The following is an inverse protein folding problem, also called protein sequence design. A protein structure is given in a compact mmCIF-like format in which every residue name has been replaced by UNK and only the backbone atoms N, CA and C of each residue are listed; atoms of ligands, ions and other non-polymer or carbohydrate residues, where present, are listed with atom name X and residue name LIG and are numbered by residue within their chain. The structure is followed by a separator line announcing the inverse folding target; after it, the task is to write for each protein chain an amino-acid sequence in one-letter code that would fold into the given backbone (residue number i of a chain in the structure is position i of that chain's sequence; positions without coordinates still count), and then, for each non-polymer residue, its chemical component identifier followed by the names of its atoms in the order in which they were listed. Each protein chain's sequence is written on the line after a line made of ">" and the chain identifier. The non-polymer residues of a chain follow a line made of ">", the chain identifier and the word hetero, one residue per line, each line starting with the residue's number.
data_IF_396554162386
#
_entry.id   IF_396554162386
#
_cell.length_a   1.000
_cell.length_b   1.000
_cell.length_c   1.000
_cell.angle_alpha   90.00
_cell.angle_beta   90.00
_cell.angle_gamma   90.00
#
_symmetry.space_group_name_H-M   'P 1'
#
loop_
_entity.id
_entity.type
_entity.pdbx_description
1 polymer ?
#
# COMPACT_ATOMS: atom_id res chain seq x y z
N UNK A 1 9.32 4.53 1.84
CA UNK A 1 10.13 3.05 1.12
C UNK A 1 10.63 2.38 1.43
N UNK A 2 10.06 1.10 2.58
CA UNK A 2 11.77 0.49 3.63
C UNK A 2 12.32 -0.29 2.39
N UNK A 3 13.13 -0.35 3.17
CA UNK A 3 13.99 -2.42 2.63
C UNK A 3 13.53 -3.31 3.36
N UNK A 4 13.06 -4.16 2.58
CA UNK A 4 12.77 -5.59 3.51
C UNK A 4 13.63 -6.58 2.76
N UNK A 5 13.80 -7.79 3.39
CA UNK A 5 14.62 -9.05 2.70
C UNK A 5 13.31 -10.31 2.45
N UNK A 6 13.52 -10.23 1.29
CA UNK A 6 12.57 -11.24 0.33
C UNK A 6 13.20 -12.62 0.39
N UNK A 7 12.42 -13.27 1.38
CA UNK A 7 12.32 -15.05 1.40
C UNK A 7 12.58 -15.71 0.05
N UNK A 8 11.53 -15.36 -0.86
CA UNK A 8 11.50 -16.02 -1.99
C UNK A 8 12.01 -15.26 -3.12
N UNK A 9 12.91 -14.70 -2.87
CA UNK A 9 14.17 -13.79 -4.01
C UNK A 9 15.65 -14.06 -3.23
N UNK A 10 15.16 -14.06 -1.96
CA UNK A 10 16.79 -13.42 -1.12
C UNK A 10 17.40 -12.66 -1.53
N UNK A 11 16.71 -11.25 -1.83
CA UNK A 11 16.95 -9.81 -2.37
C UNK A 11 16.44 -9.28 -1.14
N UNK A 12 17.72 -7.74 -1.08
CA UNK A 12 17.03 -6.90 -0.40
C UNK A 12 16.46 -6.04 -1.48
N UNK A 13 15.18 -5.58 -1.13
CA UNK A 13 14.41 -4.61 -2.28
C UNK A 13 13.50 -4.04 -1.29
N UNK A 14 12.70 -2.98 -2.92
CA UNK A 14 12.13 -2.05 -2.12
C UNK A 14 10.52 -2.45 -1.77
N UNK A 15 10.12 -2.84 -0.41
CA UNK A 15 9.06 -2.71 0.08
C UNK A 15 7.83 -1.67 -1.01
N UNK A 16 6.83 -2.30 -0.75
CA UNK A 16 5.95 -1.91 -1.38
C UNK A 16 4.40 -2.03 -0.12
N UNK A 17 3.53 -0.62 0.14
CA UNK A 17 2.90 -1.01 1.50
C UNK A 17 1.46 -1.61 0.76
N UNK A 18 0.97 -2.12 1.22
CA UNK A 18 0.01 -3.47 0.56
C UNK A 18 -0.95 -4.44 1.84
N UNK A 19 -2.00 -4.14 1.71
CA UNK A 19 -2.81 -5.21 2.28
C UNK A 19 -2.61 -6.79 2.45
N UNK A 20 -2.40 -6.74 3.59
CA UNK A 20 -1.75 -8.23 3.95
C UNK A 20 -3.21 -9.51 3.16
N UNK A 21 -4.19 -9.01 2.76
CA UNK A 21 -4.78 -10.24 1.96
C UNK A 21 -4.60 -10.19 -0.06
N UNK A 22 -3.92 -9.15 -0.02
CA UNK A 22 -3.37 -8.66 -1.10
C UNK A 22 -2.19 -9.64 -1.46
N UNK A 23 -1.40 -9.62 -0.51
CA UNK A 23 0.21 -9.98 -0.72
C UNK A 23 -0.66 -11.57 -0.09
N UNK A 24 -1.44 -12.13 0.16
CA UNK A 24 -1.91 -13.51 -0.16
C UNK A 24 -1.94 -14.18 -1.21
N UNK A 25 -3.41 -13.12 -2.00
CA UNK A 25 -3.54 -13.48 -3.07
C UNK A 25 -2.56 -13.49 -4.38
N UNK A 26 -1.29 -12.30 -4.11
CA UNK A 26 0.01 -12.61 -5.07
C UNK A 26 0.60 -13.54 -4.55
N UNK A 27 0.50 -14.02 -3.51
CA UNK A 27 1.62 -15.55 -3.39
C UNK A 27 1.00 -16.57 -3.60
N UNK A 28 -0.21 -16.89 -3.67
CA UNK A 28 -1.17 -17.75 -4.43
C UNK A 28 -1.11 -17.78 -5.68
N UNK A 29 -0.94 -16.69 -6.12
CA UNK A 29 -0.89 -16.07 -8.13
C UNK A 29 -2.48 -16.56 -8.22
N UNK A 30 -3.66 -15.74 -7.07
CA UNK A 30 -5.07 -15.61 -6.63
C UNK A 30 -5.46 -14.32 -7.68
N UNK A 31 -6.03 -14.48 -8.76
CA UNK A 31 -6.32 -13.19 -9.64
C UNK A 31 -6.78 -12.06 -9.05
N UNK A 32 -6.08 -10.78 -9.32
CA UNK A 32 -6.75 -9.57 -8.84
C UNK A 32 -7.01 -8.61 -9.86
N UNK A 33 -7.75 -8.08 -9.60
CA UNK A 33 -8.61 -6.50 -10.19
C UNK A 33 -7.96 -5.22 -10.04
N UNK A 34 -7.94 -4.18 -10.99
CA UNK A 34 -7.65 -2.46 -10.39
C UNK A 34 -8.74 -1.87 -9.97
N UNK A 35 -10.29 -2.69 -10.33
CA UNK A 35 -11.53 -2.39 -10.05
C UNK A 35 -11.95 -2.37 -8.37
N UNK A 36 -11.06 -3.54 -8.05
CA UNK A 36 -11.48 -3.66 -6.40
C UNK A 36 -10.13 -3.41 -5.52
N UNK A 37 -9.34 -2.35 -6.23
CA UNK A 37 -8.15 -1.95 -5.38
C UNK A 37 -8.70 -0.18 -5.49
N UNK A 38 -7.82 0.29 -3.91
CA UNK A 38 -7.70 1.66 -4.05
C UNK A 38 -6.49 1.44 -3.50
N UNK A 39 -6.11 2.87 -3.58
CA UNK A 39 -4.88 4.09 -3.06
C UNK A 39 -5.22 4.49 -2.19
N UNK A 40 -4.23 4.62 -0.79
CA UNK A 40 -4.35 5.65 0.02
C UNK A 40 -3.07 5.80 0.68
N UNK A 41 -3.20 7.53 0.15
CA UNK A 41 -2.30 8.26 0.55
C UNK A 41 -2.34 8.95 1.97
N UNK A 42 -0.67 9.01 2.18
CA UNK A 42 -0.63 9.08 3.83
C UNK A 42 0.38 10.33 3.69
N UNK A 43 0.17 11.79 3.97
CA UNK A 43 1.00 12.63 4.13
C UNK A 43 1.78 13.29 5.31
N UNK A 44 2.56 13.41 5.59
CA UNK A 44 3.16 13.43 7.24
C UNK A 44 3.94 14.56 6.72
N UNK A 45 3.67 15.53 8.34
CA UNK A 45 4.41 16.76 8.15
C UNK A 45 4.82 17.32 9.18
N UNK A 46 5.76 18.20 9.63
CA UNK A 46 6.18 18.74 10.99
C UNK A 46 6.07 20.22 10.97
N UNK A 47 4.74 20.47 11.42
CA UNK A 47 4.13 21.87 11.69
C UNK A 47 3.18 22.03 10.09
N UNK A 48 3.66 23.11 9.36
CA UNK A 48 3.46 22.93 8.19
C UNK A 48 4.39 22.69 7.00
N UNK A 49 5.68 22.41 7.75
CA UNK A 49 6.76 21.68 6.26
C UNK A 49 6.40 20.22 6.05
N UNK A 50 6.20 20.25 5.04
CA UNK A 50 6.25 18.55 4.01
C UNK A 50 7.47 18.13 4.32
N UNK A 51 7.19 16.70 4.52
CA UNK A 51 8.44 15.64 5.50
C UNK A 51 8.27 14.36 4.34
N UNK A 52 7.03 13.92 3.99
CA UNK A 52 7.28 12.69 3.25
C UNK A 52 5.92 12.17 2.72
N UNK A 53 5.88 11.13 1.85
CA UNK A 53 4.32 10.74 1.71
C UNK A 53 4.65 9.21 1.71
N UNK A 54 3.28 8.43 2.22
CA UNK A 54 3.52 7.01 2.11
C UNK A 54 2.04 6.64 1.47
N UNK A 55 1.98 5.78 0.22
CA UNK A 55 0.62 5.31 -0.33
C UNK A 55 0.72 3.53 0.20
N UNK A 56 -0.61 3.60 0.03
CA UNK A 56 -0.75 1.89 0.81
C UNK A 56 -2.30 1.66 -0.67
N UNK A 57 -1.77 0.02 -1.02
CA UNK A 57 -2.52 -0.25 -1.95
C UNK A 57 -3.76 -0.93 -0.57
N UNK A 58 -4.92 -0.81 -1.04
CA UNK A 58 -5.83 -1.27 -0.10
C UNK A 58 -7.27 -2.34 -1.14
N UNK A 59 -7.81 -3.35 -0.11
CA UNK A 59 -9.21 -3.46 -1.33
C UNK A 59 -10.36 -2.58 -0.55
N UNK A 60 -11.01 -2.45 -1.91
CA UNK A 60 -12.60 -1.74 -1.94
C UNK A 60 -13.55 -2.03 -0.63
N UNK A 61 -13.33 -3.14 -0.63
CA UNK A 61 -13.75 -3.98 0.72
C UNK A 61 -13.18 -3.39 2.11
N UNK A 62 -12.35 -3.10 2.19
CA UNK A 62 -11.32 -2.90 3.30
C UNK A 62 -11.56 -1.04 3.42
N UNK A 63 -11.47 -0.82 2.52
CA UNK A 63 -11.52 0.82 2.55
C UNK A 63 -13.17 1.24 2.98
N UNK A 64 -14.27 0.49 2.52
CA UNK A 64 -15.20 1.00 2.92
C UNK A 64 -16.08 0.63 4.56
N UNK A 65 -15.21 -0.97 4.51
CA UNK A 65 -15.09 -1.80 5.98
C UNK A 65 -14.94 -0.79 7.32
N UNK A 66 -13.77 0.10 7.20
CA UNK A 66 -12.86 0.58 8.21
C UNK A 66 -13.38 2.00 8.23
N UNK A 67 -14.12 2.64 6.79
CA UNK A 67 -14.33 4.17 6.62
C UNK A 67 -13.07 4.90 6.34
N UNK A 68 -12.04 4.19 5.61
CA UNK A 68 -10.98 4.69 5.47
C UNK A 68 -10.90 5.71 3.98
N UNK A 69 -10.30 7.28 4.27
CA UNK A 69 -10.72 8.20 3.46
C UNK A 69 -9.36 7.91 2.14
N UNK A 70 -9.28 8.16 1.07
CA UNK A 70 -8.26 8.25 0.03
C UNK A 70 -7.05 9.16 0.33
N UNK A 71 -7.35 9.88 0.96
CA UNK A 71 -5.85 11.10 0.92
C UNK A 71 -5.92 11.14 2.87
N UNK A 72 -4.60 11.49 4.01
CA UNK A 72 -4.97 11.50 5.02
C UNK A 72 -3.24 12.80 4.93
N UNK A 73 -3.84 13.71 5.87
CA UNK A 73 -2.43 14.88 5.90
C UNK A 73 -2.61 14.45 7.91
N UNK A 74 -0.94 14.14 8.52
CA UNK A 74 -0.47 13.77 9.26
C UNK A 74 0.35 15.09 9.85
N UNK A 75 -0.31 15.54 11.06
CA UNK A 75 0.26 17.06 11.44
C UNK A 75 0.37 16.58 13.23
N UNK A 76 0.09 16.19 13.69
CA UNK A 76 0.46 16.01 14.91
C UNK A 76 0.11 14.08 15.38
N UNK A 77 -0.17 13.99 16.64
CA UNK A 77 -0.62 12.39 17.45
C UNK A 77 -2.13 12.16 16.93
N UNK A 78 -2.89 13.09 16.83
CA UNK A 78 -4.31 13.12 17.01
C UNK A 78 -5.11 12.63 15.68
N UNK A 79 -4.05 13.38 14.25
CA UNK A 79 -4.19 12.59 13.06
C UNK A 79 -3.77 11.41 12.87
N UNK A 80 -2.83 11.26 13.50
CA UNK A 80 -2.12 9.56 13.30
C UNK A 80 -3.44 8.33 13.95
N UNK A 81 -4.30 8.55 14.60
CA UNK A 81 -5.26 8.04 15.32
C UNK A 81 -6.01 7.75 14.25
N UNK A 82 -6.14 8.23 13.12
CA UNK A 82 -7.38 8.26 11.90
C UNK A 82 -6.67 7.04 11.42
N UNK A 83 -5.14 6.06 11.31
CA UNK A 83 -4.25 5.48 11.00
C UNK A 83 -4.42 3.95 11.34
N UNK A 84 -4.64 4.17 12.61
CA UNK A 84 -4.61 3.04 13.74
C UNK A 84 -4.94 1.77 12.83
N UNK A 85 -6.39 1.75 12.25
CA UNK A 85 -6.82 0.67 11.79
C UNK A 85 -6.41 0.03 10.63
N UNK A 86 -5.69 0.91 10.08
CA UNK A 86 -4.86 0.63 8.20
C UNK A 86 -3.22 0.15 8.66
N UNK A 87 -2.91 0.64 9.90
CA UNK A 87 -1.16 -0.12 10.22
C UNK A 87 -1.63 -1.59 10.41
N UNK A 88 -2.42 -1.99 11.46
CA UNK A 88 -3.05 -3.62 11.37
C UNK A 88 -3.16 -4.17 9.92
N UNK A 89 -3.75 -3.48 9.15
CA UNK A 89 -4.05 -4.59 8.01
C UNK A 89 -3.19 -4.25 6.98
N UNK A 90 -2.17 -3.38 6.72
CA UNK A 90 -0.84 -3.26 5.72
C UNK A 90 0.19 -4.48 6.50
N UNK A 91 0.77 -5.31 4.74
CA UNK A 91 1.59 -5.79 5.00
C UNK A 91 2.82 -5.07 3.83
N UNK A 92 3.72 -5.87 3.91
CA UNK A 92 4.44 -5.26 2.78
C UNK A 92 4.80 -6.51 1.58
N UNK A 93 5.18 -6.43 0.30
CA UNK A 93 5.35 -6.98 -0.83
C UNK A 93 6.63 -6.19 -1.43
N UNK A 94 7.55 -7.28 -1.40
CA UNK A 94 8.54 -6.80 -2.44
C UNK A 94 8.68 -6.69 -3.59
N UNK A 95 8.80 -5.49 -4.55
CA UNK A 95 8.70 -4.69 -6.00
C UNK A 95 8.92 -6.28 -6.72
N UNK A 96 9.96 -6.80 -6.82
CA UNK A 96 9.83 -8.19 -7.39
C UNK A 96 9.24 -9.23 -7.76
N UNK A 97 8.73 -9.44 -6.31
CA UNK A 97 7.50 -10.06 -5.92
C UNK A 97 5.85 -10.11 -7.00
N UNK A 98 5.74 -8.48 -6.79
CA UNK A 98 4.87 -7.91 -7.60
C UNK A 98 4.88 -7.84 -8.99
N UNK A 99 6.54 -8.18 -9.21
CA UNK A 99 6.68 -8.06 -10.88
C UNK A 99 6.50 -9.55 -11.49
N UNK A 100 6.75 -10.38 -10.95
CA UNK A 100 6.80 -11.71 -11.20
C UNK A 100 5.15 -12.34 -11.41
N UNK A 101 4.13 -11.62 -10.25
CA UNK A 101 2.91 -11.60 -10.44
C UNK A 101 2.28 -11.81 -11.58
N UNK A 102 1.51 -13.20 -12.14
CA UNK A 102 0.82 -13.75 -13.41
C UNK A 102 -0.21 -12.76 -13.60
N UNK A 103 -0.55 -12.05 -13.31
CA UNK A 103 -2.00 -10.89 -13.23
C UNK A 103 -1.05 -9.52 -12.97
N UNK A 104 -0.51 -9.01 -12.89
CA UNK A 104 0.27 -7.65 -12.67
C UNK A 104 -0.33 -6.56 -13.72
N UNK A 105 -0.82 -7.58 -14.87
CA UNK A 105 -1.15 -6.37 -16.28
C UNK A 105 -3.08 -5.82 -15.71
N UNK A 106 -3.32 -6.95 -15.21
CA UNK A 106 -4.96 -6.76 -14.29
C UNK A 106 -4.59 -6.04 -13.28
N UNK A 107 -3.70 -5.50 -12.64
CA UNK A 107 -3.68 -4.35 -11.42
C UNK A 107 -2.71 -3.32 -11.94
N UNK A 108 -1.95 -3.21 -13.21
CA UNK A 108 -1.19 -2.39 -13.49
C UNK A 108 -1.51 -0.62 -13.04
N UNK A 109 -2.97 -0.09 -13.31
CA UNK A 109 -3.75 0.88 -13.10
C UNK A 109 -3.49 1.25 -11.75
N UNK A 110 -3.67 0.61 -10.83
CA UNK A 110 -3.49 0.88 -8.99
C UNK A 110 -1.88 0.82 -8.79
N UNK A 111 -0.94 -0.04 -9.41
CA UNK A 111 0.20 0.04 -9.18
C UNK A 111 0.77 1.65 -9.82
N UNK A 112 0.10 1.93 -10.91
CA UNK A 112 0.60 2.90 -11.58
C UNK A 112 -0.04 4.91 -10.45
N UNK A 113 -1.07 4.24 -9.79
CA UNK A 113 -1.42 5.16 -9.23
C UNK A 113 -0.77 5.43 -7.99
N UNK A 114 -0.41 4.34 -7.01
CA UNK A 114 0.75 3.81 -6.26
C UNK A 114 2.26 4.71 -6.16
N UNK A 115 2.23 5.07 -7.51
CA UNK A 115 4.02 5.31 -7.68
C UNK A 115 3.21 6.46 -8.38
N UNK A 116 2.56 7.41 -8.31
CA UNK A 116 2.22 8.39 -8.40
C UNK A 116 2.96 9.46 -7.14
N UNK A 117 3.78 10.13 -7.41
CA UNK A 117 3.88 11.33 -6.29
C UNK A 117 3.53 12.04 -6.41
N UNK A 118 2.52 13.04 -5.94
CA UNK A 118 1.87 14.07 -5.98
C UNK A 118 2.97 15.29 -5.59
#
# INVERSE_FOLDING_TARGET
>A
MGMIQCVKHGLSGIAINIENSICEKINKNQELFSSNLSVVKVYLYDGEEYLYNLNYIITNETKKKYNLKSVYKIHNEEDEKQLKDLDSLVGVICNKCLNDYQFINKIKNIINEYKKRD
#
